data_IF_986730782742
#
_entry.id   IF_986730782742
#
_cell.length_a   1.000
_cell.length_b   1.000
_cell.length_c   1.000
_cell.angle_alpha   90.00
_cell.angle_beta   90.00
_cell.angle_gamma   90.00
#
_symmetry.space_group_name_H-M   'P 1'
#
loop_
_entity.id
_entity.type
_entity.pdbx_description
1 polymer ?
#
# COMPACT_ATOMS: atom_id res chain seq x y z
N UNK A 1 25.53 39.55 -41.05
CA UNK A 1 26.00 38.42 -41.41
C UNK A 1 26.08 37.56 -40.62
N UNK A 2 24.51 36.73 -40.56
CA UNK A 2 24.64 35.42 -39.84
C UNK A 2 26.07 34.31 -39.73
N UNK A 3 27.03 33.69 -38.74
CA UNK A 3 27.91 33.41 -38.65
C UNK A 3 27.35 32.36 -38.51
N UNK A 4 26.92 31.18 -39.42
CA UNK A 4 26.22 29.42 -39.33
C UNK A 4 27.51 28.91 -38.55
N UNK A 5 27.58 29.12 -36.92
CA UNK A 5 28.89 28.20 -35.82
C UNK A 5 28.10 26.84 -36.47
N UNK A 6 29.15 25.84 -36.91
CA UNK A 6 28.38 24.53 -37.11
C UNK A 6 29.26 23.60 -36.48
N UNK A 7 28.34 22.74 -35.61
CA UNK A 7 28.81 21.60 -34.54
C UNK A 7 30.29 20.92 -35.42
N UNK A 8 31.00 20.81 -34.44
CA UNK A 8 32.26 20.31 -34.68
C UNK A 8 31.83 18.75 -34.53
N UNK A 9 32.37 17.78 -35.19
CA UNK A 9 32.27 16.29 -35.37
C UNK A 9 32.33 15.45 -34.31
N UNK A 10 33.39 16.19 -33.38
CA UNK A 10 34.21 15.51 -31.95
C UNK A 10 33.34 16.12 -31.20
N UNK A 11 32.54 17.15 -31.35
CA UNK A 11 31.11 17.55 -29.92
C UNK A 11 30.46 16.31 -30.25
N UNK A 12 29.61 16.38 -31.08
CA UNK A 12 28.63 15.43 -31.71
C UNK A 12 28.93 13.84 -31.15
N UNK A 13 30.12 13.32 -31.66
CA UNK A 13 30.61 12.10 -30.77
C UNK A 13 30.53 11.48 -29.82
N UNK A 14 31.68 13.31 -29.11
CA UNK A 14 31.49 12.73 -27.14
C UNK A 14 30.28 12.91 -26.77
N UNK A 15 29.23 13.76 -26.95
CA UNK A 15 27.96 13.74 -26.55
C UNK A 15 27.16 12.28 -26.54
N UNK A 16 27.30 11.73 -27.73
CA UNK A 16 26.35 10.59 -27.75
C UNK A 16 27.24 9.22 -26.94
N UNK A 17 28.83 9.37 -27.04
CA UNK A 17 29.40 8.15 -25.98
C UNK A 17 29.45 8.84 -24.42
N UNK A 18 28.77 10.26 -24.05
CA UNK A 18 28.49 10.11 -22.48
C UNK A 18 27.08 9.75 -22.22
N UNK A 19 26.13 9.86 -23.24
CA UNK A 19 24.54 9.52 -23.08
C UNK A 19 24.57 7.99 -23.10
N UNK A 20 25.73 7.10 -24.22
CA UNK A 20 25.51 5.72 -24.01
C UNK A 20 26.21 5.13 -23.04
N UNK A 21 27.14 6.28 -21.99
CA UNK A 21 27.49 5.24 -20.92
C UNK A 21 26.23 5.66 -19.92
N UNK A 22 25.82 6.78 -19.58
CA UNK A 22 24.46 7.33 -18.98
C UNK A 22 23.45 6.38 -19.13
N UNK A 23 23.22 5.60 -20.51
CA UNK A 23 21.94 4.67 -20.38
C UNK A 23 22.59 3.66 -20.17
N UNK A 24 23.58 2.90 -20.39
CA UNK A 24 23.95 1.35 -19.86
C UNK A 24 23.68 1.48 -18.16
N UNK A 25 24.36 2.37 -17.08
CA UNK A 25 24.27 2.22 -15.55
C UNK A 25 22.97 3.17 -15.37
N UNK A 26 21.97 4.05 -16.05
CA UNK A 26 20.53 3.90 -15.32
C UNK A 26 19.40 2.97 -15.68
N UNK A 27 19.36 2.19 -16.71
CA UNK A 27 18.74 1.17 -17.43
C UNK A 27 18.35 0.12 -16.20
N UNK A 28 19.09 -0.47 -15.36
CA UNK A 28 18.95 -1.40 -14.35
C UNK A 28 18.40 -0.87 -13.08
N UNK A 29 18.75 -0.11 -13.10
CA UNK A 29 17.87 0.70 -11.94
C UNK A 29 16.53 0.70 -11.92
N UNK A 30 16.11 1.87 -13.21
CA UNK A 30 15.00 2.08 -13.92
C UNK A 30 13.45 1.22 -13.84
N UNK A 31 13.71 -0.42 -14.15
CA UNK A 31 13.34 -1.29 -14.26
C UNK A 31 12.86 -1.74 -12.63
N UNK A 32 13.28 -0.91 -11.91
CA UNK A 32 12.90 -1.76 -10.14
C UNK A 32 12.60 -0.55 -9.63
N UNK A 33 12.49 0.51 -10.06
CA UNK A 33 11.83 1.43 -9.57
C UNK A 33 10.62 2.02 -9.09
N UNK A 34 9.41 1.25 -10.14
CA UNK A 34 8.18 1.23 -9.80
C UNK A 34 7.65 0.05 -8.95
N UNK A 35 8.67 -1.16 -8.37
CA UNK A 35 8.34 -2.17 -7.69
C UNK A 35 8.80 -1.77 -6.46
N UNK A 36 9.77 -1.07 -6.09
CA UNK A 36 9.83 -0.33 -4.90
C UNK A 36 8.80 0.78 -4.46
N UNK A 37 8.78 1.52 -5.76
CA UNK A 37 7.30 2.31 -5.38
C UNK A 37 6.17 1.42 -4.61
N UNK A 38 5.65 0.63 -5.36
CA UNK A 38 4.54 0.15 -5.11
C UNK A 38 4.72 -0.43 -3.62
N UNK A 39 6.07 -1.30 -3.05
CA UNK A 39 6.17 -1.35 -1.73
C UNK A 39 6.08 -0.70 -0.98
N UNK A 40 6.99 0.29 -1.44
CA UNK A 40 6.44 1.86 -0.41
C UNK A 40 5.21 2.50 -0.04
N UNK A 41 4.02 1.98 -0.75
CA UNK A 41 2.82 2.34 -1.00
C UNK A 41 2.76 1.23 -0.44
N UNK A 42 2.81 0.34 -0.28
CA UNK A 42 2.12 -0.80 0.82
C UNK A 42 2.27 -0.81 2.16
N UNK A 43 3.85 -0.57 2.08
CA UNK A 43 4.57 -0.32 3.55
C UNK A 43 3.82 0.75 4.59
N UNK A 44 3.18 2.06 3.80
CA UNK A 44 2.37 2.97 4.23
C UNK A 44 1.15 3.02 4.34
N UNK A 45 0.45 2.18 3.53
CA UNK A 45 -0.89 1.34 3.64
C UNK A 45 -0.63 1.00 5.01
N UNK A 46 0.10 -0.48 4.99
CA UNK A 46 0.03 -1.48 6.42
C UNK A 46 -0.22 -0.19 7.62
N UNK A 47 1.04 0.59 7.66
CA UNK A 47 1.18 1.65 8.72
C UNK A 47 -0.22 2.51 8.84
N UNK A 48 -0.94 2.99 7.91
CA UNK A 48 -2.61 3.62 8.08
C UNK A 48 -3.03 2.66 8.49
N UNK A 49 -3.10 1.56 8.36
CA UNK A 49 -4.40 0.14 8.77
C UNK A 49 -4.30 0.20 9.85
N UNK A 50 -2.63 -0.12 10.82
CA UNK A 50 -2.83 -0.46 11.80
C UNK A 50 -3.08 1.09 12.57
N UNK A 51 -2.41 2.24 12.54
CA UNK A 51 -3.19 3.27 12.83
C UNK A 51 -5.06 3.33 13.21
N UNK A 52 -5.33 3.43 11.97
CA UNK A 52 -7.08 3.41 11.95
C UNK A 52 -7.46 2.02 12.93
N UNK A 53 -7.11 1.57 12.97
CA UNK A 53 -7.26 0.26 14.20
C UNK A 53 -6.86 0.40 15.15
N UNK A 54 -6.18 0.95 15.49
CA UNK A 54 -5.82 2.05 17.22
C UNK A 54 -6.58 3.12 17.20
N UNK A 55 -7.02 3.88 16.80
CA UNK A 55 -7.69 4.60 16.59
C UNK A 55 -9.48 4.42 16.96
N UNK A 56 -9.94 3.16 16.05
CA UNK A 56 -11.07 3.16 16.25
C UNK A 56 -10.77 2.00 17.54
N UNK A 57 -9.68 1.24 17.88
CA UNK A 57 -10.13 0.65 19.01
C UNK A 57 -9.90 1.48 20.90
N UNK A 58 -8.95 2.04 20.60
CA UNK A 58 -9.45 3.82 21.75
C UNK A 58 -10.45 4.10 21.97
N UNK A 59 -11.44 4.35 20.21
CA UNK A 59 -12.45 4.66 20.88
C UNK A 59 -14.00 3.77 21.16
N UNK A 60 -13.43 2.59 20.76
CA UNK A 60 -14.32 1.36 21.95
C UNK A 60 -14.18 1.42 22.86
N UNK A 61 -13.25 2.03 23.40
CA UNK A 61 -13.04 1.42 24.85
C UNK A 61 -13.27 2.54 25.68
N UNK A 62 -12.94 3.69 25.12
CA UNK A 62 -13.98 5.47 25.84
C UNK A 62 -15.40 5.36 25.96
N UNK A 63 -15.79 4.23 24.66
CA UNK A 63 -17.44 4.21 24.52
C UNK A 63 -17.70 2.83 25.51
N UNK A 64 -16.93 2.36 25.57
CA UNK A 64 -17.23 0.85 26.29
C UNK A 64 -17.68 -0.58 25.67
N UNK A 65 -17.15 -0.37 24.40
CA UNK A 65 -18.05 -0.79 23.43
C UNK A 65 -16.67 -1.92 22.87
N UNK A 66 -15.97 -1.99 24.01
CA UNK A 66 -14.35 -3.08 23.48
C UNK A 66 -15.04 -4.47 23.74
N UNK A 67 -16.50 -4.84 24.39
CA UNK A 67 -16.83 -5.91 24.58
C UNK A 67 -17.19 -6.95 23.07
N UNK A 68 -17.58 -8.35 23.06
CA UNK A 68 -17.84 -8.88 22.20
C UNK A 68 -18.22 -8.45 20.69
N UNK A 69 -18.78 -8.05 20.83
CA UNK A 69 -19.61 -6.93 19.35
C UNK A 69 -19.92 -5.90 19.77
N UNK A 70 -20.00 -4.84 19.15
CA UNK A 70 -20.33 -3.67 18.99
C UNK A 70 -19.99 -2.45 18.15
N UNK A 71 -20.34 -1.32 18.30
CA UNK A 71 -20.37 -0.49 16.98
C UNK A 71 -20.38 0.97 17.43
N UNK A 72 -19.04 1.78 17.03
CA UNK A 72 -18.72 2.70 17.19
C UNK A 72 -18.60 4.06 16.13
N UNK A 73 -19.04 5.10 16.76
CA UNK A 73 -19.68 6.18 15.22
C UNK A 73 -18.23 7.42 15.00
N UNK A 74 -17.19 6.76 14.71
CA UNK A 74 -16.58 8.16 14.04
C UNK A 74 -16.84 9.20 13.14
N UNK A 75 -17.19 10.36 14.10
CA UNK A 75 -17.35 11.46 12.82
C UNK A 75 -19.26 11.05 13.12
N UNK A 76 -19.46 10.78 11.76
CA UNK A 76 -20.94 9.86 11.12
C UNK A 76 -21.12 9.01 10.58
N UNK A 77 -19.65 8.28 11.13
CA UNK A 77 -19.83 6.50 10.30
C UNK A 77 -19.56 5.89 11.45
N UNK A 78 -20.71 4.85 11.26
CA UNK A 78 -20.63 3.73 12.46
C UNK A 78 -19.40 2.51 11.73
N UNK A 79 -18.95 2.10 12.32
CA UNK A 79 -17.90 0.81 12.13
C UNK A 79 -18.36 -0.11 13.30
N UNK A 80 -18.62 -1.29 12.77
CA UNK A 80 -18.95 -2.01 13.77
C UNK A 80 -17.66 -2.74 14.03
N UNK A 81 -17.65 -3.69 14.98
CA UNK A 81 -16.44 -3.94 15.87
C UNK A 81 -16.86 -5.51 16.52
N UNK A 82 -15.51 -6.28 16.92
CA UNK A 82 -15.03 -7.08 16.98
C UNK A 82 -14.41 -7.01 18.26
N UNK A 83 -14.77 -7.08 19.76
CA UNK A 83 -13.59 -7.38 21.11
C UNK A 83 -13.23 -5.65 20.55
N UNK A 84 -14.08 -4.79 20.36
CA UNK A 84 -13.43 -3.16 20.18
C UNK A 84 -12.62 -3.11 19.18
N UNK A 85 -12.34 -4.02 17.87
CA UNK A 85 -11.81 -3.69 16.79
C UNK A 85 -12.74 -3.66 15.47
N UNK A 86 -12.31 -3.15 14.64
CA UNK A 86 -13.16 -2.79 13.21
C UNK A 86 -13.05 -4.82 12.79
N UNK A 87 -14.39 -4.58 12.57
CA UNK A 87 -14.57 -6.09 11.15
C UNK A 87 -13.92 -5.88 10.02
N UNK A 88 -14.00 -7.29 9.63
CA UNK A 88 -13.41 -6.91 7.85
C UNK A 88 -13.84 -6.19 7.45
N UNK A 89 -15.66 -6.09 7.51
CA UNK A 89 -15.97 -5.45 7.07
C UNK A 89 -16.54 -3.73 6.92
N UNK A 90 -15.60 -3.34 8.10
CA UNK A 90 -15.92 -2.34 8.79
C UNK A 90 -14.82 -1.39 8.43
N UNK A 91 -13.26 -1.87 8.66
CA UNK A 91 -12.39 -1.42 8.51
C UNK A 91 -12.29 -0.39 7.82
N UNK A 92 -12.49 -0.85 6.34
CA UNK A 92 -12.59 0.31 5.38
C UNK A 92 -13.10 1.84 5.54
N UNK A 93 -13.85 1.87 6.62
CA UNK A 93 -14.54 3.38 6.74
C UNK A 93 -13.81 4.12 7.78
N UNK A 94 -12.73 3.37 8.30
CA UNK A 94 -11.52 4.41 9.38
C UNK A 94 -10.39 4.61 8.38
N UNK A 95 -10.27 4.30 7.03
CA UNK A 95 -9.38 5.13 6.48
C UNK A 95 -9.74 5.25 5.24
N UNK A 96 -9.16 6.75 4.75
CA UNK A 96 -9.20 7.05 3.41
C UNK A 96 -8.43 6.45 2.39
N UNK A 97 -8.58 5.40 1.66
CA UNK A 97 -7.87 4.94 0.71
C UNK A 97 -8.52 5.13 -0.62
N UNK A 98 -9.18 5.85 -0.73
CA UNK A 98 -10.39 6.26 -2.12
C UNK A 98 -10.02 6.77 -3.23
N UNK A 99 -8.60 6.13 -3.74
CA UNK A 99 -7.61 6.87 -4.62
C UNK A 99 -8.01 5.53 -5.29
N UNK A 100 -7.43 5.82 -6.97
CA UNK A 100 -7.83 4.36 -7.94
C UNK A 100 -6.76 4.07 -8.32
N UNK A 101 -5.90 3.84 -7.20
CA UNK A 101 -4.57 3.12 -6.98
C UNK A 101 -4.28 1.86 -6.42
N UNK A 102 -5.41 2.03 -5.14
CA UNK A 102 -5.96 1.07 -3.90
C UNK A 102 -7.05 0.64 -4.38
N UNK A 103 -7.01 -0.62 -4.42
CA UNK A 103 -8.51 -1.77 -4.68
C UNK A 103 -8.33 -2.06 -3.01
N UNK A 104 -9.80 -1.79 -2.78
CA UNK A 104 -10.47 -2.61 -1.50
C UNK A 104 -11.13 -3.82 -1.65
N UNK A 105 -10.93 -5.26 -1.34
CA UNK A 105 -11.64 -6.47 -1.17
C UNK A 105 -11.86 -6.71 0.25
N UNK A 106 -12.98 -7.40 0.39
CA UNK A 106 -13.34 -7.80 1.73
C UNK A 106 -14.09 -9.52 1.30
N UNK A 107 -13.54 -9.76 2.27
CA UNK A 107 -14.22 -11.81 2.31
C UNK A 107 -14.57 -12.28 3.74
N UNK A 108 -15.26 -13.23 4.15
CA UNK A 108 -15.51 -13.26 5.58
C UNK A 108 -14.46 -13.88 6.37
N UNK A 109 -13.12 -14.11 5.76
CA UNK A 109 -12.02 -14.42 6.51
C UNK A 109 -10.93 -13.32 6.63
N UNK A 110 -11.19 -12.21 5.64
CA UNK A 110 -10.31 -11.34 6.04
C UNK A 110 -10.88 -9.87 4.83
N UNK A 111 -10.22 -9.01 5.16
CA UNK A 111 -10.42 -7.98 3.57
C UNK A 111 -8.97 -7.38 3.77
N UNK A 112 -8.34 -6.78 2.66
CA UNK A 112 -7.55 -6.38 1.66
C UNK A 112 -7.41 -5.18 0.91
N UNK A 113 -6.09 -4.83 0.82
CA UNK A 113 -6.10 -3.65 -0.10
C UNK A 113 -4.85 -4.21 -1.03
N UNK A 114 -5.10 -3.87 -2.32
CA UNK A 114 -3.62 -3.69 -3.11
C UNK A 114 -4.00 -3.30 -4.27
N UNK A 115 -2.53 -2.89 -4.67
CA UNK A 115 -2.34 -2.09 -5.67
C UNK A 115 -2.75 -1.88 -7.62
N UNK A 116 -3.20 -1.06 -7.90
CA UNK A 116 -4.15 -1.72 -9.01
C UNK A 116 -3.15 -1.88 -10.40
N UNK A 117 -2.29 -1.62 -10.16
CA UNK A 117 -1.07 -2.35 -11.52
C UNK A 117 -0.12 -3.21 -11.55
N UNK A 118 -1.14 -3.71 -9.92
CA UNK A 118 0.02 -5.54 -9.23
C UNK A 118 -0.11 -6.09 -10.57
N UNK A 119 0.76 -7.29 -10.80
CA UNK A 119 0.46 -8.45 -11.85
C UNK A 119 -0.79 -9.04 -11.22
N UNK A 120 -0.74 -9.41 -10.22
CA UNK A 120 -2.01 -10.23 -9.69
C UNK A 120 -2.71 -9.25 -8.53
N UNK A 121 -3.78 -9.54 -7.93
CA UNK A 121 -3.94 -9.06 -6.68
C UNK A 121 -4.02 -10.06 -5.18
N UNK A 122 -2.87 -10.70 -5.50
CA UNK A 122 -2.98 -11.64 -4.02
C UNK A 122 -1.41 -11.31 -4.10
N UNK A 123 -0.62 -9.86 -4.64
CA UNK A 123 0.67 -9.55 -4.74
C UNK A 123 0.12 -8.46 -4.99
N UNK A 124 1.31 -7.47 -3.89
CA UNK A 124 1.33 -5.75 -3.35
C UNK A 124 0.03 -6.19 -2.84
N UNK A 125 -0.04 -6.60 -1.41
CA UNK A 125 -1.67 -6.71 -0.54
C UNK A 125 -0.76 -6.30 0.88
N UNK A 126 -1.63 -5.22 1.29
CA UNK A 126 -2.40 -5.28 2.94
C UNK A 126 -3.25 -6.26 2.83
N UNK A 127 -3.56 -7.24 3.99
CA UNK A 127 -4.19 -8.38 4.77
C UNK A 127 -4.92 -7.52 6.36
N UNK A 128 -5.71 -7.42 6.53
CA UNK A 128 -6.27 -7.25 8.04
C UNK A 128 -7.35 -8.47 8.27
N UNK A 129 -6.81 -8.86 8.94
CA UNK A 129 -7.91 -10.13 9.53
C UNK A 129 -8.46 -10.29 11.18
N UNK A 130 -9.73 -9.48 11.24
CA UNK A 130 -10.43 -9.19 12.51
C UNK A 130 -10.65 -10.53 13.12
N UNK A 131 -10.57 -11.72 12.00
CA UNK A 131 -11.23 -12.93 12.85
C UNK A 131 -10.27 -13.83 13.50
N UNK A 132 -9.00 -13.22 13.89
CA UNK A 132 -7.96 -13.17 14.89
C UNK A 132 -8.78 -12.84 16.03
N UNK A 133 -8.93 -12.30 16.01
CA UNK A 133 -9.96 -11.66 17.53
C UNK A 133 -10.63 -11.91 17.84
N UNK A 134 -10.65 -13.14 18.43
CA UNK A 134 -11.29 -14.48 19.46
C UNK A 134 -11.32 -13.82 20.83
N UNK A 135 -10.98 -13.12 21.49
CA UNK A 135 -10.69 -12.25 23.17
C UNK A 135 -10.51 -11.38 23.39
N UNK A 136 -11.12 -10.20 23.89
CA UNK A 136 -10.76 -9.08 24.12
C UNK A 136 -9.03 -8.48 23.88
N UNK A 137 -7.58 -9.68 24.80
CA UNK A 137 -6.62 -9.42 24.54
C UNK A 137 -6.01 -9.87 23.59
N UNK A 138 -6.90 -9.80 22.53
CA UNK A 138 -6.25 -10.18 20.83
C UNK A 138 -6.50 -9.11 20.15
N UNK A 139 -5.38 -8.96 18.97
CA UNK A 139 -5.20 -7.96 17.73
C UNK A 139 -5.29 -8.46 16.72
N UNK A 140 -6.20 -7.48 15.52
CA UNK A 140 -6.21 -8.20 14.09
C UNK A 140 -4.83 -8.17 13.73
N UNK A 141 -4.95 -9.34 12.90
CA UNK A 141 -3.50 -9.30 12.54
C UNK A 141 -3.83 -8.81 11.04
N UNK A 142 -2.19 -7.85 10.90
CA UNK A 142 -2.25 -7.23 9.73
C UNK A 142 -0.94 -7.79 9.10
N UNK A 143 -0.49 -7.85 7.54
CA UNK A 143 -0.02 -8.66 7.02
C UNK A 143 0.73 -8.15 5.81
N UNK A 144 1.35 -7.67 5.31
CA UNK A 144 2.21 -7.31 3.69
C UNK A 144 2.42 -8.25 2.93
N UNK A 145 2.24 -8.53 1.82
CA UNK A 145 2.90 -9.23 0.75
C UNK A 145 3.21 -9.08 -0.67
N UNK A 146 4.45 -8.58 -0.38
CA UNK A 146 5.64 -7.77 -1.17
C UNK A 146 6.63 -8.31 -2.03
N UNK A 147 6.79 -10.16 -1.63
CA UNK A 147 7.65 -10.98 -2.04
C UNK A 147 7.93 -11.51 -3.71
N UNK A 148 8.48 -12.16 -4.40
CA UNK A 148 8.07 -13.01 -5.09
C UNK A 148 8.27 -14.34 -4.90
N UNK A 149 7.41 -15.76 -4.94
CA UNK A 149 7.54 -16.72 -5.09
C UNK A 149 8.62 -17.28 -5.64
N UNK A 150 8.79 -16.89 -7.25
CA UNK A 150 9.87 -17.40 -8.08
C UNK A 150 10.42 -17.34 -9.31
N UNK A 151 9.74 -15.60 -9.92
CA UNK A 151 9.90 -15.23 -10.64
C UNK A 151 9.49 -13.30 -11.12
N UNK A 152 10.48 -12.35 -11.16
CA UNK A 152 10.94 -11.19 -12.29
C UNK A 152 9.52 -10.26 -12.13
N UNK A 153 8.40 -10.65 -11.36
CA UNK A 153 7.41 -9.18 -11.10
C UNK A 153 7.27 -9.09 -9.44
N UNK A 154 8.23 -8.19 -9.24
CA UNK A 154 7.79 -7.94 -7.12
C UNK A 154 6.60 -7.38 -7.36
N UNK A 155 5.94 -7.51 -6.15
CA UNK A 155 5.64 -6.08 -6.14
C UNK A 155 6.33 -4.81 -7.12
#
# INVERSE_FOLDING_TARGET
>A
MSSNSGFTLIELVTVIVILGILAITAAPRFVNFSSDARISVMESLKGSVISATDMVHAQAVIDGEDGKEGTVTIGNTPIDLTYGYPTNDSIYLALDTSDDVLIFETSDTASYWYHSDAPSSQRCRVTYNANAVNSPDKRPVITIVTEPSTNLDGC
#
